data_IF_079562973321
#
_entry.id   IF_079562973321
#
_cell.length_a   1.000
_cell.length_b   1.000
_cell.length_c   1.000
_cell.angle_alpha   90.00
_cell.angle_beta   90.00
_cell.angle_gamma   90.00
#
_symmetry.space_group_name_H-M   'P 1'
#
loop_
_entity.id
_entity.type
_entity.pdbx_description
1 polymer ?
#
# COMPACT_ATOMS: atom_id res chain seq x y z
N UNK A 1 21.70 -41.05 45.48
CA UNK A 1 22.00 -39.81 45.06
C UNK A 1 21.12 -39.29 44.36
N UNK A 2 19.89 -39.09 44.89
CA UNK A 2 18.75 -38.77 43.76
C UNK A 2 19.00 -37.30 43.52
N UNK A 3 19.33 -36.40 41.74
CA UNK A 3 19.07 -35.34 41.48
C UNK A 3 17.48 -35.45 41.30
N UNK A 4 16.96 -34.40 42.10
CA UNK A 4 15.89 -33.77 41.91
C UNK A 4 16.05 -32.28 40.55
N UNK A 5 15.33 -32.43 39.89
CA UNK A 5 15.24 -31.89 38.66
C UNK A 5 14.22 -30.67 38.80
N UNK A 6 14.22 -29.22 39.08
CA UNK A 6 13.62 -28.21 39.19
C UNK A 6 12.93 -27.78 38.29
N UNK A 7 11.71 -28.52 38.00
CA UNK A 7 10.92 -27.85 36.96
C UNK A 7 10.53 -26.12 37.17
N UNK A 8 11.06 -25.58 36.64
CA UNK A 8 10.74 -23.84 36.30
C UNK A 8 9.85 -23.70 35.70
N UNK A 9 8.44 -23.68 35.93
CA UNK A 9 7.03 -23.32 35.42
C UNK A 9 7.13 -22.17 34.80
N UNK A 10 7.61 -21.29 33.46
CA UNK A 10 7.27 -20.55 33.05
C UNK A 10 5.67 -19.91 33.18
N UNK A 11 5.10 -19.17 33.40
CA UNK A 11 4.06 -18.87 33.48
C UNK A 11 3.58 -18.04 32.57
N UNK A 12 3.76 -18.36 31.59
CA UNK A 12 3.26 -17.28 30.37
C UNK A 12 1.66 -17.07 30.38
N UNK A 13 1.92 -15.32 30.42
CA UNK A 13 0.68 -14.70 31.24
C UNK A 13 0.01 -14.63 29.56
N UNK A 14 -1.06 -15.85 29.29
CA UNK A 14 -2.13 -15.37 27.93
C UNK A 14 -2.63 -14.57 27.99
N UNK A 15 -2.75 -13.71 26.97
CA UNK A 15 -3.31 -12.89 26.27
C UNK A 15 -4.79 -13.56 25.64
N UNK A 16 -5.77 -13.68 26.18
CA UNK A 16 -6.93 -14.72 25.76
C UNK A 16 -7.44 -13.64 24.54
N UNK A 17 -6.89 -14.15 23.48
CA UNK A 17 -7.63 -13.85 21.91
C UNK A 17 -8.95 -14.98 21.85
N UNK A 18 -9.66 -14.13 22.06
CA UNK A 18 -11.02 -15.08 21.40
C UNK A 18 -11.11 -15.21 20.02
N UNK A 19 -11.24 -16.40 19.31
CA UNK A 19 -11.72 -16.40 17.80
C UNK A 19 -13.05 -16.35 17.98
N UNK A 20 -13.34 -15.27 16.90
CA UNK A 20 -15.04 -15.14 16.77
C UNK A 20 -15.33 -14.99 15.79
N UNK A 21 -15.79 -16.58 15.13
CA UNK A 21 -16.49 -16.70 13.63
C UNK A 21 -18.03 -16.27 13.88
N UNK A 22 -18.41 -14.99 13.97
CA UNK A 22 -19.39 -15.08 13.86
C UNK A 22 -19.93 -13.87 12.58
N UNK A 23 -21.20 -14.61 11.68
CA UNK A 23 -22.00 -14.22 10.87
C UNK A 23 -23.01 -13.20 10.90
N UNK A 24 -22.53 -12.02 9.88
CA UNK A 24 -22.99 -10.55 10.46
C UNK A 24 -24.32 -10.91 10.80
N UNK A 25 -25.23 -9.88 11.77
CA UNK A 25 -26.70 -9.77 11.42
C UNK A 25 -26.76 -8.53 10.70
N UNK A 26 -27.88 -8.35 10.49
CA UNK A 26 -28.37 -7.19 9.42
C UNK A 26 -28.20 -6.12 10.24
N UNK A 27 -27.54 -5.06 10.42
CA UNK A 27 -27.47 -3.49 10.57
C UNK A 27 -26.39 -2.85 11.91
N UNK A 28 -25.71 -3.99 12.37
CA UNK A 28 -24.71 -3.43 12.77
C UNK A 28 -23.22 -2.70 12.28
N UNK A 29 -22.53 -2.17 12.77
CA UNK A 29 -21.37 -1.97 12.39
C UNK A 29 -20.30 -3.10 11.88
N UNK A 30 -19.70 -2.84 10.96
CA UNK A 30 -18.64 -4.16 10.20
C UNK A 30 -18.24 -4.56 11.52
N UNK A 31 -18.22 -5.92 12.19
CA UNK A 31 -17.26 -6.08 12.86
C UNK A 31 -15.79 -7.29 12.21
N UNK A 32 -14.58 -6.74 12.82
CA UNK A 32 -13.66 -7.12 11.94
C UNK A 32 -13.57 -8.94 12.26
N UNK A 33 -13.25 -9.38 11.11
CA UNK A 33 -13.13 -11.07 10.95
C UNK A 33 -11.74 -11.57 11.64
N UNK A 34 -11.55 -12.15 12.20
CA UNK A 34 -9.79 -12.46 12.99
C UNK A 34 -9.57 -12.48 13.92
N UNK A 35 -8.34 -12.72 14.86
CA UNK A 35 -8.05 -12.64 15.77
C UNK A 35 -8.01 -11.22 16.26
N UNK A 36 -8.72 -10.91 17.46
CA UNK A 36 -8.90 -8.89 17.86
C UNK A 36 -7.99 -9.30 18.99
N UNK A 37 -7.18 -8.24 19.17
CA UNK A 37 -7.02 -7.79 20.48
C UNK A 37 -7.76 -6.15 20.57
N UNK A 38 -8.00 -6.09 21.69
CA UNK A 38 -8.65 -4.90 22.74
C UNK A 38 -7.62 -3.77 23.77
N UNK A 39 -7.77 -2.74 23.48
CA UNK A 39 -6.67 -1.96 24.48
C UNK A 39 -7.65 -1.32 24.99
N UNK A 40 -7.16 -1.12 26.40
CA UNK A 40 -8.40 -0.71 27.88
C UNK A 40 -7.84 0.71 27.90
N UNK A 41 -6.68 0.91 27.88
CA UNK A 41 -6.43 2.76 27.37
C UNK A 41 -6.87 3.59 26.16
N UNK A 42 -7.28 2.51 25.01
CA UNK A 42 -7.82 3.05 23.90
C UNK A 42 -9.44 2.43 23.11
N UNK A 43 -10.19 3.04 24.15
CA UNK A 43 -11.77 2.38 23.90
C UNK A 43 -11.97 2.60 22.26
N UNK A 44 -12.65 1.67 21.71
CA UNK A 44 -13.55 1.30 20.27
C UNK A 44 -12.10 0.86 19.80
N UNK A 45 -10.52 0.80 19.82
CA UNK A 45 -9.70 0.41 18.88
C UNK A 45 -9.42 -0.92 19.49
N UNK A 46 -9.37 -1.70 18.06
CA UNK A 46 -8.95 -3.29 18.12
C UNK A 46 -7.99 -3.32 17.05
N UNK A 47 -7.33 -4.31 17.33
CA UNK A 47 -6.37 -4.41 16.25
C UNK A 47 -6.57 -5.60 15.79
N UNK A 48 -6.85 -6.08 14.95
CA UNK A 48 -6.84 -7.46 14.35
C UNK A 48 -5.99 -8.10 13.46
N UNK A 49 -5.89 -9.08 13.42
CA UNK A 49 -5.35 -10.62 12.27
C UNK A 49 -5.99 -11.54 11.83
N UNK A 50 -6.04 -11.36 10.54
CA UNK A 50 -6.45 -11.81 9.92
C UNK A 50 -5.76 -13.17 9.11
N UNK A 51 -6.27 -14.66 9.52
CA UNK A 51 -5.50 -15.69 9.07
C UNK A 51 -6.56 -16.42 8.08
N UNK A 52 -6.00 -17.07 7.03
CA UNK A 52 -6.40 -17.83 5.75
C UNK A 52 -7.05 -19.42 6.36
N UNK A 53 -7.34 -20.22 5.46
CA UNK A 53 -8.04 -21.26 6.33
C UNK A 53 -6.80 -22.53 6.70
N UNK A 54 -5.51 -22.43 6.42
CA UNK A 54 -4.64 -22.94 6.79
C UNK A 54 -4.18 -22.23 7.99
N UNK A 55 -4.58 -21.42 8.85
CA UNK A 55 -4.25 -20.80 9.92
C UNK A 55 -2.95 -19.50 10.13
N UNK A 56 -2.37 -19.44 8.43
CA UNK A 56 -1.95 -18.22 8.16
C UNK A 56 -2.01 -17.00 8.36
N UNK A 57 -1.12 -15.77 8.61
CA UNK A 57 -1.25 -14.91 9.09
C UNK A 57 -1.52 -13.72 7.16
N UNK A 58 -2.45 -13.06 7.17
CA UNK A 58 -2.90 -12.81 5.83
C UNK A 58 -2.64 -10.84 5.66
N UNK A 59 -3.56 -10.37 7.19
CA UNK A 59 -3.47 -9.18 6.90
C UNK A 59 -3.54 -8.56 8.55
N UNK A 60 -2.78 -7.52 9.11
CA UNK A 60 -2.62 -7.10 9.93
C UNK A 60 -3.31 -5.62 9.99
N UNK A 61 -4.51 -5.00 10.63
CA UNK A 61 -4.50 -3.51 10.60
C UNK A 61 -5.12 -3.31 12.02
N UNK A 62 -5.84 -2.23 12.43
CA UNK A 62 -6.63 -1.25 13.24
C UNK A 62 -8.17 -1.13 13.15
N UNK A 63 -9.33 -1.21 13.66
CA UNK A 63 -10.24 -0.89 13.92
C UNK A 63 -10.66 0.21 14.99
N UNK A 64 -10.89 1.28 14.21
CA UNK A 64 -11.79 2.26 15.27
C UNK A 64 -12.99 2.31 15.22
N UNK A 65 -14.22 2.14 15.86
CA UNK A 65 -15.29 2.59 16.12
C UNK A 65 -15.60 1.78 14.91
N UNK A 66 -15.37 0.19 14.17
CA UNK A 66 -16.02 -0.07 13.41
C UNK A 66 -15.56 0.42 11.71
N UNK A 67 -14.01 1.37 11.96
CA UNK A 67 -13.86 1.24 10.48
C UNK A 67 -12.52 1.23 10.69
N UNK A 68 -11.45 1.12 9.50
CA UNK A 68 -10.23 0.94 9.37
C UNK A 68 -9.22 2.12 9.73
N UNK A 69 -8.60 2.07 10.43
CA UNK A 69 -7.36 2.95 11.05
C UNK A 69 -6.13 2.75 10.77
N UNK A 70 -5.41 3.93 10.71
CA UNK A 70 -3.91 3.31 10.57
C UNK A 70 -3.33 2.70 9.67
N UNK A 71 -2.25 2.09 10.13
CA UNK A 71 -1.55 0.84 9.06
C UNK A 71 -2.51 -0.16 8.69
N UNK A 72 -2.50 -1.08 7.47
CA UNK A 72 -2.86 -2.27 6.90
C UNK A 72 -1.55 -2.90 6.50
N UNK A 73 -1.41 -4.25 7.47
CA UNK A 73 -0.29 -4.71 6.15
C UNK A 73 -0.75 -6.42 5.89
N UNK A 74 -0.43 -6.61 4.85
CA UNK A 74 -0.88 -7.66 4.05
C UNK A 74 0.59 -7.97 3.58
N UNK A 75 0.30 -9.78 3.95
CA UNK A 75 1.21 -10.85 4.10
C UNK A 75 1.38 -12.00 3.06
N UNK A 76 2.30 -12.17 1.93
CA UNK A 76 2.19 -13.29 1.47
C UNK A 76 2.19 -14.70 2.12
N UNK A 77 1.93 -15.85 1.32
CA UNK A 77 1.67 -17.05 2.29
C UNK A 77 3.81 -17.70 2.22
N UNK A 78 4.50 -16.60 2.18
CA UNK A 78 5.70 -16.91 2.73
C UNK A 78 6.48 -16.59 4.35
N UNK A 79 5.09 -15.26 4.58
CA UNK A 79 4.71 -15.02 5.68
C UNK A 79 5.47 -13.13 5.53
N UNK A 80 5.82 -12.69 4.13
CA UNK A 80 6.45 -11.41 3.92
C UNK A 80 5.72 -9.99 3.30
N UNK A 81 6.11 -9.18 3.81
CA UNK A 81 4.62 -8.21 3.49
C UNK A 81 4.95 -7.76 2.02
N UNK A 82 3.80 -7.92 1.27
CA UNK A 82 3.69 -7.62 -0.01
C UNK A 82 3.06 -6.08 -0.29
N UNK A 83 2.36 -5.91 0.42
CA UNK A 83 1.53 -4.37 1.06
C UNK A 83 1.09 -3.65 1.96
N UNK A 84 1.52 -2.30 2.21
CA UNK A 84 0.87 -1.55 2.89
C UNK A 84 0.08 -0.33 2.97
N UNK A 85 -0.98 -0.39 3.04
CA UNK A 85 -1.80 0.66 2.96
C UNK A 85 -2.50 1.74 4.49
N UNK A 86 -2.55 2.86 4.57
CA UNK A 86 -3.16 3.37 5.21
C UNK A 86 -4.55 4.17 5.31
N UNK A 87 -4.91 3.64 6.24
CA UNK A 87 -6.15 4.54 6.45
C UNK A 87 -6.53 5.37 7.54
N UNK A 88 -7.66 6.52 7.24
CA UNK A 88 -8.38 7.28 8.38
C UNK A 88 -10.05 6.88 8.30
N UNK A 89 -10.57 7.18 9.00
CA UNK A 89 -11.87 6.57 9.37
C UNK A 89 -12.51 5.87 8.37
N UNK A 90 -11.93 4.60 7.68
CA UNK A 90 -12.53 3.17 6.78
C UNK A 90 -11.93 4.09 5.30
N UNK A 91 -11.56 5.20 5.12
CA UNK A 91 -10.66 5.63 4.05
C UNK A 91 -9.32 5.43 3.52
N UNK A 92 -9.03 5.20 2.34
CA UNK A 92 -7.39 5.52 2.49
C UNK A 92 -7.16 6.49 1.98
N UNK A 93 -6.57 6.93 3.09
CA UNK A 93 -5.78 8.37 3.62
C UNK A 93 -4.16 7.91 3.88
N UNK A 94 -3.30 9.01 2.91
CA UNK A 94 -1.59 8.87 3.14
C UNK A 94 -1.17 7.73 2.10
N UNK A 95 -0.19 7.22 3.12
CA UNK A 95 0.74 6.08 2.12
C UNK A 95 0.22 5.31 1.70
N UNK A 96 0.40 4.48 0.84
CA UNK A 96 0.75 3.01 -0.12
C UNK A 96 1.64 2.67 -0.93
N UNK A 97 2.12 1.12 -0.43
CA UNK A 97 3.31 0.73 -0.90
C UNK A 97 3.20 -0.70 -1.20
N UNK A 98 4.04 -1.25 -1.87
CA UNK A 98 3.73 -2.19 -2.63
C UNK A 98 5.21 -2.76 -2.36
N UNK A 99 5.80 -4.33 -2.02
CA UNK A 99 6.66 -4.93 -2.10
C UNK A 99 7.41 -5.81 -3.10
N UNK A 100 8.32 -6.40 -3.74
CA UNK A 100 8.77 -7.49 -4.05
C UNK A 100 8.50 -8.40 -3.14
N UNK A 101 8.97 -9.70 -3.67
CA UNK A 101 9.22 -10.53 -3.14
C UNK A 101 11.05 -10.89 -1.70
N UNK A 102 11.65 -9.96 -2.73
CA UNK A 102 13.15 -9.56 -1.77
C UNK A 102 12.81 -8.56 -0.86
N UNK A 103 11.82 -8.44 -0.94
CA UNK A 103 11.43 -6.92 0.55
C UNK A 103 11.88 -5.58 0.27
N UNK A 104 11.82 -5.35 -1.17
CA UNK A 104 12.33 -4.00 -1.96
C UNK A 104 10.75 -3.57 -1.97
N UNK A 105 10.83 -2.48 -2.36
CA UNK A 105 9.50 -1.26 -2.33
C UNK A 105 9.59 -1.41 -4.06
N UNK A 106 8.26 -1.71 -4.86
CA UNK A 106 8.19 -2.05 -5.92
C UNK A 106 7.48 -0.75 -6.51
N UNK A 107 6.27 -0.47 -5.68
CA UNK A 107 5.42 1.06 -5.79
C UNK A 107 5.03 1.58 -4.53
N UNK A 108 5.34 2.87 -5.04
CA UNK A 108 4.48 3.96 -3.68
C UNK A 108 3.55 4.72 -3.64
N UNK A 109 2.54 5.45 -3.54
CA UNK A 109 2.34 6.04 -3.98
C UNK A 109 1.13 6.76 -2.73
N UNK A 110 0.11 7.82 -2.86
CA UNK A 110 -0.90 8.03 -1.39
C UNK A 110 -1.44 8.29 -1.90
N UNK A 111 -2.87 8.27 -1.28
CA UNK A 111 -4.22 8.53 -1.21
C UNK A 111 -5.09 9.45 -0.48
N UNK A 112 -6.11 10.40 -1.04
CA UNK A 112 -7.28 11.28 -0.30
C UNK A 112 -8.18 10.67 -0.95
N UNK A 113 -9.17 10.60 0.26
CA UNK A 113 -10.20 10.46 0.38
C UNK A 113 -10.69 8.98 -0.54
N UNK A 114 -9.48 8.15 -0.74
CA UNK A 114 -10.22 6.36 -1.52
C UNK A 114 -9.13 7.00 -2.93
N UNK A 115 -8.89 8.44 -2.98
CA UNK A 115 -8.16 8.49 -4.51
C UNK A 115 -7.11 8.85 -4.67
N UNK A 116 -6.24 8.04 -5.75
CA UNK A 116 -4.39 8.73 -5.41
C UNK A 116 -4.78 10.30 -5.92
N UNK A 117 -3.78 10.45 -5.12
CA UNK A 117 -3.45 12.08 -4.65
C UNK A 117 -1.96 11.73 -4.63
N UNK A 118 -1.21 13.20 -5.07
CA UNK A 118 0.13 13.07 -5.44
C UNK A 118 1.20 12.44 -5.77
N UNK A 119 2.28 12.34 -5.66
CA UNK A 119 3.60 11.66 -5.89
C UNK A 119 3.08 10.02 -6.04
N UNK A 120 3.11 9.66 -7.25
CA UNK A 120 3.58 8.06 -7.83
C UNK A 120 4.79 7.87 -8.32
N UNK A 121 5.61 6.66 -7.43
CA UNK A 121 6.72 6.46 -7.91
C UNK A 121 6.41 4.57 -8.28
N UNK A 122 7.21 3.76 -9.91
CA UNK A 122 7.21 2.54 -9.36
C UNK A 122 8.96 2.29 -9.57
N UNK A 123 9.15 1.31 -9.09
CA UNK A 123 11.03 1.13 -9.02
C UNK A 123 11.33 -0.16 -9.62
N UNK A 124 12.40 -0.42 -10.31
CA UNK A 124 12.90 -1.76 -10.58
C UNK A 124 13.96 -1.78 -10.11
N UNK A 125 13.93 -3.07 -9.35
CA UNK A 125 15.39 -3.34 -7.70
C UNK A 125 15.25 -1.74 -7.20
N UNK A 126 16.36 -1.16 -7.43
CA UNK A 126 16.54 0.37 -6.15
C UNK A 126 16.46 1.37 -6.94
N UNK A 127 16.10 1.20 -8.78
CA UNK A 127 16.23 2.08 -9.33
C UNK A 127 14.82 3.08 -9.88
N UNK A 128 14.04 4.13 -10.13
CA UNK A 128 13.32 4.55 -10.41
C UNK A 128 13.11 4.21 -11.90
N UNK A 129 11.82 3.61 -11.89
CA UNK A 129 11.74 3.11 -13.70
C UNK A 129 10.23 4.48 -13.72
N UNK A 130 9.59 4.54 -13.18
CA UNK A 130 8.41 5.93 -13.96
C UNK A 130 7.90 6.72 -11.89
N UNK A 131 7.84 8.05 -12.45
CA UNK A 131 7.18 9.06 -11.70
C UNK A 131 5.59 9.59 -12.38
N UNK A 132 5.01 9.41 -11.59
CA UNK A 132 4.07 10.36 -12.20
C UNK A 132 3.23 11.29 -10.97
N UNK A 133 2.32 11.83 -11.56
CA UNK A 133 1.58 12.46 -9.99
C UNK A 133 0.14 12.76 -10.46
N UNK A 134 -0.66 12.58 -9.22
CA UNK A 134 -2.43 12.51 -9.38
C UNK A 134 -2.85 13.59 -8.48
N UNK A 135 -3.55 14.08 -8.79
CA UNK A 135 -5.23 14.91 -8.42
C UNK A 135 -6.33 14.43 -8.43
N UNK A 136 -6.47 13.69 -7.38
CA UNK A 136 -8.04 13.41 -7.08
C UNK A 136 -8.39 12.48 -7.77
N UNK A 137 -7.43 11.47 -7.94
CA UNK A 137 -7.25 10.10 -9.01
C UNK A 137 -7.25 10.59 -10.49
N UNK A 138 -6.63 11.73 -11.27
CA UNK A 138 -6.70 11.90 -12.41
C UNK A 138 -5.02 12.60 -12.29
N UNK A 139 -4.34 11.52 -13.47
CA UNK A 139 -3.07 12.59 -13.43
C UNK A 139 -2.97 13.96 -13.81
N UNK A 140 -2.15 14.89 -13.42
CA UNK A 140 -2.05 16.12 -12.96
C UNK A 140 -0.24 16.61 -13.07
N UNK A 141 0.49 17.17 -14.14
CA UNK A 141 1.74 17.72 -14.21
C UNK A 141 2.84 16.41 -14.78
N UNK A 142 3.92 16.73 -14.17
CA UNK A 142 5.06 16.15 -14.63
C UNK A 142 4.83 14.47 -14.77
N UNK A 143 4.96 13.80 -15.57
CA UNK A 143 5.50 12.25 -15.37
C UNK A 143 6.85 11.89 -16.36
N UNK A 144 7.53 10.49 -15.55
CA UNK A 144 8.81 10.44 -15.76
C UNK A 144 9.27 9.25 -16.25
N UNK A 145 9.07 8.25 -17.49
CA UNK A 145 9.68 7.33 -17.73
C UNK A 145 11.55 7.04 -17.91
N UNK A 146 12.29 6.11 -17.35
CA UNK A 146 13.52 5.89 -17.16
C UNK A 146 14.08 4.23 -17.65
N UNK A 147 14.69 4.70 -18.19
CA UNK A 147 15.76 3.22 -18.73
C UNK A 147 16.34 2.76 -17.73
N UNK A 148 16.67 1.23 -17.72
CA UNK A 148 16.93 0.54 -16.51
C UNK A 148 18.30 0.99 -15.94
N UNK A 149 19.15 1.66 -16.25
CA UNK A 149 20.53 3.10 -16.09
C UNK A 149 20.02 3.83 -15.35
N UNK A 150 18.99 4.17 -15.02
CA UNK A 150 18.54 5.44 -14.75
C UNK A 150 18.24 6.74 -15.73
N UNK A 151 18.80 6.61 -16.54
CA UNK A 151 18.77 7.72 -17.52
C UNK A 151 16.99 8.34 -18.35
N UNK A 152 16.82 9.37 -18.47
CA UNK A 152 15.31 9.67 -18.79
C UNK A 152 15.27 9.06 -20.17
N UNK A 153 13.92 8.56 -20.11
CA UNK A 153 13.68 7.38 -21.46
C UNK A 153 11.91 8.33 -22.17
N UNK A 154 11.47 9.01 -21.47
CA UNK A 154 10.09 9.56 -21.83
C UNK A 154 10.22 11.15 -20.78
N UNK A 155 9.51 12.04 -20.92
CA UNK A 155 8.73 13.07 -20.29
C UNK A 155 7.66 13.53 -20.61
N UNK A 156 6.68 13.92 -20.17
CA UNK A 156 5.68 14.14 -20.80
C UNK A 156 4.55 14.82 -19.73
N UNK A 157 3.66 15.86 -19.56
CA UNK A 157 2.87 16.44 -18.87
C UNK A 157 1.43 15.69 -18.96
N UNK A 158 0.59 15.89 -17.59
CA UNK A 158 -0.86 15.93 -17.77
C UNK A 158 -1.40 16.89 -17.14
N UNK A 159 -2.78 17.01 -17.53
CA UNK A 159 -3.71 17.76 -17.09
C UNK A 159 -5.39 17.37 -16.98
N UNK A 160 -5.80 17.30 -15.96
CA UNK A 160 -7.14 16.21 -16.01
C UNK A 160 -7.01 14.97 -16.39
N UNK A 161 -5.97 14.05 -16.02
CA UNK A 161 -5.82 12.63 -16.82
C UNK A 161 -5.26 12.73 -18.08
N UNK A 162 -5.41 13.73 -19.03
CA UNK A 162 -5.38 13.78 -20.42
C UNK A 162 -3.33 14.26 -20.67
N UNK A 163 -3.17 13.90 -21.74
CA UNK A 163 -1.95 14.18 -21.80
C UNK A 163 -1.94 15.71 -22.33
N UNK A 164 -0.93 16.68 -22.48
CA UNK A 164 -1.21 18.37 -22.02
C UNK A 164 0.23 18.32 -22.84
N UNK A 165 0.22 19.53 -23.76
CA UNK A 165 1.98 20.09 -24.32
C UNK A 165 2.70 19.30 -24.83
N UNK A 166 4.05 19.66 -24.30
CA UNK A 166 5.19 19.05 -25.10
C UNK A 166 5.50 17.60 -24.32
N UNK A 167 5.50 16.28 -24.76
CA UNK A 167 5.82 14.99 -24.66
C UNK A 167 7.23 14.83 -25.38
N UNK A 168 8.19 14.41 -24.59
CA UNK A 168 9.54 13.67 -24.87
C UNK A 168 10.28 12.66 -25.26
N UNK A 169 11.16 12.07 -25.85
CA UNK A 169 11.39 10.87 -25.91
C UNK A 169 12.63 10.77 -25.64
N UNK A 170 13.75 10.16 -25.47
CA UNK A 170 15.27 10.09 -25.17
C UNK A 170 15.79 8.48 -25.65
N UNK A 171 16.81 8.49 -26.62
CA UNK A 171 17.75 7.32 -26.57
C UNK A 171 18.46 7.08 -25.44
N UNK A 172 18.82 5.55 -25.13
CA UNK A 172 20.20 5.55 -23.87
C UNK A 172 21.17 6.00 -23.79
N UNK A 173 21.46 7.14 -24.79
CA UNK A 173 22.75 7.78 -24.76
C UNK A 173 22.19 9.30 -24.18
N UNK A 174 21.00 9.33 -24.26
CA UNK A 174 20.00 10.98 -23.53
C UNK A 174 19.84 11.88 -24.46
N UNK A 175 20.32 11.37 -26.04
CA UNK A 175 19.82 12.40 -26.81
C UNK A 175 18.33 12.35 -27.32
N UNK A 176 17.12 13.30 -27.24
CA UNK A 176 16.01 13.35 -27.98
C UNK A 176 16.14 13.30 -29.32
N UNK A 177 14.73 12.12 -29.50
CA UNK A 177 14.28 11.39 -30.67
C UNK A 177 13.43 11.66 -31.40
N UNK A 178 12.77 11.75 -30.42
CA UNK A 178 10.95 12.64 -30.66
C UNK A 178 10.50 13.20 -29.72
N UNK A 179 9.90 14.36 -30.50
CA UNK A 179 8.92 15.56 -29.55
C UNK A 179 7.50 15.43 -30.40
N UNK A 180 6.45 15.63 -29.61
CA UNK A 180 5.49 15.69 -29.87
C UNK A 180 4.41 16.64 -28.89
N UNK A 181 3.68 17.03 -29.55
CA UNK A 181 2.64 18.73 -28.18
C UNK A 181 1.41 17.58 -28.69
N UNK A 182 0.48 17.85 -27.84
CA UNK A 182 -1.08 17.12 -27.30
C UNK A 182 -1.54 18.55 -26.97
N UNK A 183 -2.75 18.20 -26.92
CA UNK A 183 -3.53 19.27 -26.31
C UNK A 183 -4.80 18.67 -26.48
N UNK A 184 -5.53 18.06 -25.03
CA UNK A 184 -6.46 17.38 -24.74
C UNK A 184 -6.40 15.65 -24.70
N UNK A 185 -5.27 15.26 -24.75
CA UNK A 185 -5.27 13.86 -25.13
C UNK A 185 -4.96 13.87 -26.37
N UNK A 186 -4.98 14.73 -27.28
CA UNK A 186 -4.83 14.61 -28.60
C UNK A 186 -4.23 15.01 -29.16
N UNK A 187 -3.13 14.05 -30.29
CA UNK A 187 -1.81 15.21 -31.47
C UNK A 187 -2.02 16.20 -31.93
N UNK A 188 -1.17 17.40 -31.45
CA UNK A 188 -1.47 18.43 -32.15
C UNK A 188 -0.88 18.23 -33.65
N UNK A 189 -1.48 18.20 -34.88
CA UNK A 189 -0.57 18.20 -36.36
C UNK A 189 0.09 19.80 -36.46
N UNK A 190 1.04 19.49 -36.75
CA UNK A 190 2.00 20.31 -37.62
C UNK A 190 1.61 20.00 -38.43
#
# INVERSE_FOLDING_TARGET
MRFAILSLAILLAGCNGTVTNSANPAGGAEQPLGIQEKFDDAPGLIRVEIVNAAGKLTTVGYWLNGKKEGAWTDYTEEDRVFRLTTYVNGKMEGVYIEFTQDNRVSIRYFYHNDQRHGKYVEYIQTRVKEERYYSNGKMEGVTRVYFTDGKLMEEGYYENGLREGISKWYDGEGNLTLEYEYHKGELVKK
#
